data_IF_189410673337
#
_entry.id   IF_189410673337
#
_cell.length_a   1.000
_cell.length_b   1.000
_cell.length_c   1.000
_cell.angle_alpha   90.00
_cell.angle_beta   90.00
_cell.angle_gamma   90.00
#
_symmetry.space_group_name_H-M   'P 1'
#
loop_
_entity.id
_entity.type
_entity.pdbx_description
1 polymer ?
#
# COMPACT_ATOMS: atom_id res chain seq x y z
N UNK A 1 2.83 10.50 33.49
CA UNK A 1 3.33 9.22 33.62
C UNK A 1 3.56 7.96 32.46
N UNK A 2 2.46 8.03 31.27
CA UNK A 2 3.15 7.20 30.32
C UNK A 2 3.90 8.03 29.38
N UNK A 3 3.68 9.66 29.36
CA UNK A 3 4.76 10.46 28.90
C UNK A 3 6.33 9.78 28.73
N UNK A 4 6.41 9.68 30.15
CA UNK A 4 7.91 9.99 30.56
C UNK A 4 8.74 8.23 30.99
N UNK A 5 7.20 7.66 30.63
CA UNK A 5 8.17 6.08 30.41
C UNK A 5 8.34 5.97 28.89
N UNK A 6 7.58 6.90 27.75
CA UNK A 6 7.53 6.11 26.55
C UNK A 6 9.14 7.30 25.92
N UNK A 7 9.51 8.14 26.78
CA UNK A 7 10.66 8.98 26.47
C UNK A 7 11.64 8.33 27.65
N UNK A 8 11.49 7.65 28.72
CA UNK A 8 12.71 6.55 28.74
C UNK A 8 12.93 5.49 28.05
N UNK A 9 11.81 5.00 27.59
CA UNK A 9 11.94 3.61 26.71
C UNK A 9 13.00 4.42 25.36
N UNK A 10 12.09 5.67 24.73
CA UNK A 10 13.34 5.70 23.42
C UNK A 10 14.43 5.95 23.70
N UNK A 11 15.04 6.65 24.77
CA UNK A 11 16.26 6.64 25.10
C UNK A 11 17.25 5.51 25.54
N UNK A 12 16.58 5.01 26.13
CA UNK A 12 16.77 3.30 26.92
C UNK A 12 17.30 2.69 25.01
N UNK A 13 16.17 2.84 23.98
CA UNK A 13 16.42 2.15 22.68
C UNK A 13 18.03 2.96 21.84
N UNK A 14 17.81 3.88 22.03
CA UNK A 14 19.02 4.97 21.58
C UNK A 14 20.33 4.19 21.93
N UNK A 15 20.91 3.90 23.51
CA UNK A 15 21.61 3.40 23.97
C UNK A 15 21.95 1.73 23.31
N UNK A 16 20.94 1.18 23.67
CA UNK A 16 20.56 0.07 23.39
C UNK A 16 21.78 0.12 21.95
N UNK A 17 20.88 0.57 20.88
CA UNK A 17 20.85 0.73 19.47
C UNK A 17 22.66 0.77 19.06
N UNK A 18 23.15 1.69 19.82
CA UNK A 18 23.97 2.18 19.57
C UNK A 18 25.56 1.99 20.44
N UNK A 19 24.80 1.20 21.51
CA UNK A 19 26.13 -0.25 21.76
C UNK A 19 26.06 -1.32 20.61
N UNK A 20 24.88 -1.63 20.06
CA UNK A 20 25.12 -2.47 19.15
C UNK A 20 25.62 -2.05 17.72
N UNK A 21 25.92 -0.85 17.71
CA UNK A 21 26.78 -0.64 16.48
C UNK A 21 26.36 0.26 15.77
N UNK A 22 24.91 0.93 15.66
CA UNK A 22 23.56 1.97 15.40
C UNK A 22 24.18 3.33 15.56
N UNK A 23 23.78 3.90 14.59
CA UNK A 23 24.30 5.57 14.76
C UNK A 23 22.23 6.11 14.90
N UNK A 24 21.66 6.57 15.98
CA UNK A 24 20.58 7.03 16.28
C UNK A 24 20.56 8.42 16.04
N UNK A 25 19.74 8.87 14.83
CA UNK A 25 19.21 10.44 14.92
C UNK A 25 17.96 10.52 15.66
N UNK A 26 17.48 11.14 16.45
CA UNK A 26 15.77 11.37 17.22
C UNK A 26 15.27 13.01 16.66
N UNK A 27 14.46 12.08 16.13
CA UNK A 27 13.17 13.12 15.21
C UNK A 27 12.44 14.40 16.79
N UNK A 28 12.82 15.00 16.41
CA UNK A 28 12.50 16.36 17.35
C UNK A 28 11.03 17.17 17.46
N UNK A 29 10.53 16.81 16.11
CA UNK A 29 9.38 16.91 15.73
C UNK A 29 8.37 15.95 15.53
N UNK A 30 7.50 15.74 16.27
CA UNK A 30 5.73 14.69 16.12
C UNK A 30 5.19 14.85 14.90
N UNK A 31 6.20 15.04 14.39
CA UNK A 31 4.95 15.32 12.62
C UNK A 31 4.77 13.94 12.41
N UNK A 32 5.71 13.17 12.24
CA UNK A 32 5.47 11.77 10.81
C UNK A 32 5.71 10.27 12.02
N UNK A 33 5.68 10.56 13.02
CA UNK A 33 5.10 9.32 13.85
C UNK A 33 6.21 8.19 14.69
N UNK A 34 7.37 8.64 13.68
CA UNK A 34 9.16 7.71 14.50
C UNK A 34 9.48 9.06 15.13
N UNK A 35 10.14 8.02 16.39
CA UNK A 35 11.15 8.73 17.00
C UNK A 35 12.33 8.90 16.98
N UNK A 36 12.33 7.89 15.98
CA UNK A 36 14.49 7.55 15.70
C UNK A 36 14.10 6.96 14.16
N UNK A 37 15.40 8.05 13.59
CA UNK A 37 16.09 7.83 11.99
C UNK A 37 17.41 6.72 12.53
N UNK A 38 17.41 5.33 12.36
CA UNK A 38 18.28 4.33 12.54
C UNK A 38 19.20 4.34 11.58
N UNK A 39 20.86 4.35 11.78
CA UNK A 39 21.67 3.62 10.48
C UNK A 39 22.51 3.02 11.46
N UNK A 40 22.57 1.98 10.19
CA UNK A 40 23.40 0.76 10.77
C UNK A 40 24.15 0.40 9.45
N UNK A 41 25.97 0.51 10.22
CA UNK A 41 26.80 0.04 9.04
C UNK A 41 26.99 -1.37 8.33
N UNK A 42 26.93 -1.68 7.53
CA UNK A 42 27.01 -3.00 6.34
C UNK A 42 28.40 -3.93 6.98
N UNK A 43 28.55 -4.57 7.44
CA UNK A 43 29.79 -5.43 7.35
C UNK A 43 30.70 -5.19 5.82
N UNK A 44 31.38 -4.51 5.97
CA UNK A 44 33.01 -4.57 5.08
C UNK A 44 32.59 -5.80 4.61
N UNK A 45 32.77 -5.87 3.16
CA UNK A 45 33.90 -6.95 2.57
C UNK A 45 35.12 -6.52 2.02
N UNK A 46 36.20 -7.29 2.49
CA UNK A 46 37.45 -6.37 2.36
C UNK A 46 37.81 -7.39 1.14
N UNK A 47 37.10 -7.96 0.14
CA UNK A 47 37.62 -8.75 -1.47
C UNK A 47 36.49 -7.90 -2.15
N UNK A 48 35.74 -6.71 -1.71
CA UNK A 48 34.89 -5.66 -2.26
C UNK A 48 35.77 -4.28 -3.01
N UNK A 49 35.48 -3.89 -4.04
CA UNK A 49 35.91 -2.70 -4.42
C UNK A 49 35.19 -1.60 -3.18
N UNK A 50 35.68 -0.54 -2.95
CA UNK A 50 35.70 0.66 -2.19
C UNK A 50 33.54 1.16 -2.32
N UNK A 51 33.66 1.30 -3.72
CA UNK A 51 32.64 1.66 -4.57
C UNK A 51 31.06 0.62 -4.71
N UNK A 52 31.92 -0.25 -4.41
CA UNK A 52 30.94 -1.33 -4.54
C UNK A 52 30.23 -2.02 -3.15
N UNK A 53 30.88 -1.85 -2.00
CA UNK A 53 30.41 -2.23 -0.46
C UNK A 53 28.82 -1.99 -0.58
N UNK A 54 28.40 -2.86 0.19
CA UNK A 54 26.93 -2.96 0.73
C UNK A 54 26.55 -1.37 1.53
N UNK A 55 25.31 -1.04 0.87
CA UNK A 55 25.31 0.37 1.75
C UNK A 55 24.53 0.51 3.15
N UNK A 56 24.73 1.32 3.87
CA UNK A 56 24.12 1.69 4.92
C UNK A 56 22.71 1.47 5.26
N UNK A 57 22.29 0.81 6.12
CA UNK A 57 20.13 0.68 6.15
C UNK A 57 20.33 1.52 7.13
N UNK A 58 19.63 2.43 6.26
CA UNK A 58 18.65 3.55 6.51
C UNK A 58 17.26 2.96 7.54
N UNK A 59 16.77 3.28 8.78
CA UNK A 59 15.60 2.71 8.87
C UNK A 59 14.50 4.02 10.00
N UNK A 60 13.32 3.86 9.82
CA UNK A 60 12.23 4.72 10.24
C UNK A 60 11.82 3.78 11.69
N UNK A 61 11.76 4.07 12.98
CA UNK A 61 11.89 3.38 13.93
C UNK A 61 10.99 3.98 14.59
N UNK A 62 9.53 3.30 15.76
CA UNK A 62 8.83 4.20 16.38
C UNK A 62 8.66 3.25 17.48
N UNK A 63 8.58 4.47 18.60
CA UNK A 63 9.44 3.58 19.80
C UNK A 63 7.50 3.47 20.56
N UNK A 64 7.30 2.69 21.98
CA UNK A 64 6.16 2.28 22.65
C UNK A 64 7.12 1.71 23.34
N UNK A 65 5.80 1.79 24.80
CA UNK A 65 6.40 1.54 26.03
C UNK A 65 4.65 0.97 26.97
N UNK A 66 5.23 -0.33 27.30
CA UNK A 66 4.08 -0.93 28.65
C UNK A 66 4.39 -1.08 29.84
N UNK A 67 3.73 -1.10 30.80
CA UNK A 67 3.84 -1.50 32.16
C UNK A 67 2.47 -2.38 32.22
N UNK A 68 2.20 -2.72 31.78
CA UNK A 68 0.79 -3.81 31.55
C UNK A 68 0.95 -4.99 30.89
N UNK A 69 0.76 -6.20 31.34
CA UNK A 69 1.18 -7.59 30.62
C UNK A 69 0.46 -7.51 29.36
N UNK A 70 -0.85 -6.52 28.77
CA UNK A 70 -0.70 -6.79 27.25
C UNK A 70 -0.29 -6.19 26.43
N UNK A 71 0.59 -7.00 25.66
CA UNK A 71 1.58 -6.20 24.45
C UNK A 71 1.21 -5.94 23.44
N UNK A 72 -0.08 -5.05 23.33
CA UNK A 72 -0.63 -4.29 22.06
C UNK A 72 -0.45 -2.78 22.77
N UNK A 73 0.03 -2.01 21.28
CA UNK A 73 -0.21 -0.66 21.35
C UNK A 73 -1.22 -0.21 19.96
N UNK A 74 -1.31 0.81 20.20
CA UNK A 74 -2.29 1.57 19.12
C UNK A 74 -1.75 2.51 18.22
N UNK A 75 -1.67 2.46 16.96
CA UNK A 75 -0.49 3.54 16.28
C UNK A 75 -1.79 4.41 15.20
N UNK A 76 -1.68 5.50 15.44
CA UNK A 76 -3.01 6.69 14.33
C UNK A 76 -2.55 6.24 12.92
N UNK A 77 -3.50 6.03 12.36
CA UNK A 77 -3.75 5.22 11.05
C UNK A 77 -3.23 6.29 10.09
N UNK A 78 -2.82 7.79 9.99
CA UNK A 78 -1.83 8.90 9.33
C UNK A 78 -0.91 8.26 9.86
N UNK A 79 0.01 7.81 10.93
CA UNK A 79 1.43 7.54 10.96
C UNK A 79 1.59 5.93 10.35
N UNK A 80 0.69 5.57 10.93
CA UNK A 80 0.61 3.68 9.96
C UNK A 80 1.08 3.95 8.40
N UNK A 81 0.09 4.79 7.69
CA UNK A 81 0.11 4.94 6.21
C UNK A 81 1.47 6.31 5.64
N UNK A 82 2.11 6.89 6.52
CA UNK A 82 3.60 7.29 6.72
C UNK A 82 4.48 6.40 6.17
N UNK A 83 4.44 5.51 7.14
CA UNK A 83 5.33 4.17 7.67
C UNK A 83 4.97 3.76 6.39
N UNK A 84 3.85 3.13 5.61
CA UNK A 84 4.62 2.49 4.63
C UNK A 84 4.43 2.93 3.34
N UNK A 85 4.24 4.58 3.37
CA UNK A 85 4.60 5.01 2.02
C UNK A 85 5.88 5.36 1.87
N UNK A 86 6.80 5.48 3.17
CA UNK A 86 8.06 5.53 3.31
C UNK A 86 8.92 4.36 2.36
N UNK A 87 9.53 4.65 1.69
CA UNK A 87 10.07 3.38 0.83
C UNK A 87 11.37 2.94 1.89
N UNK A 88 11.84 3.30 2.79
CA UNK A 88 12.85 3.15 3.72
C UNK A 88 12.08 2.14 4.65
N UNK A 89 13.47 1.20 5.17
CA UNK A 89 12.57 -0.09 6.38
C UNK A 89 11.95 0.86 7.62
N UNK A 90 10.94 0.59 8.05
CA UNK A 90 10.03 1.05 9.20
C UNK A 90 9.55 0.02 10.61
N UNK A 91 10.18 0.57 11.35
CA UNK A 91 10.11 -0.81 12.51
C UNK A 91 9.04 -0.10 13.72
N UNK A 92 8.49 -0.95 14.13
CA UNK A 92 7.85 -0.14 15.71
C UNK A 92 8.16 -1.34 16.91
N UNK A 93 8.96 -0.60 18.06
CA UNK A 93 9.60 -1.56 19.26
C UNK A 93 8.84 -1.43 20.63
N UNK A 94 8.29 -2.16 20.99
CA UNK A 94 7.59 -1.97 22.02
C UNK A 94 8.61 -2.57 23.39
N UNK A 95 8.94 -1.75 24.43
CA UNK A 95 9.52 -1.92 25.78
C UNK A 95 8.32 -2.40 26.97
N UNK A 96 8.29 -3.63 27.26
CA UNK A 96 7.68 -4.13 28.29
C UNK A 96 8.22 -3.86 29.54
N UNK A 97 8.03 -3.05 30.62
CA UNK A 97 8.08 -3.09 32.15
C UNK A 97 7.70 -3.75 32.59
N UNK A 98 7.31 -5.08 32.88
CA UNK A 98 6.67 -5.80 33.35
C UNK A 98 7.50 -7.05 33.90
N UNK A 99 7.62 -7.44 35.17
CA UNK A 99 8.20 -8.68 36.64
C UNK A 99 9.57 -8.60 36.35
N UNK A 100 9.80 -6.84 36.75
CA UNK A 100 10.93 -6.65 37.03
C UNK A 100 12.76 -6.83 36.41
N UNK A 101 12.19 -7.26 34.80
CA UNK A 101 13.41 -7.31 33.58
C UNK A 101 12.65 -6.48 32.56
N UNK A 102 12.76 -5.79 31.85
CA UNK A 102 12.93 -5.02 30.50
C UNK A 102 12.76 -5.58 29.56
N UNK A 103 11.70 -6.28 28.79
CA UNK A 103 11.50 -6.86 27.82
C UNK A 103 11.67 -6.23 26.08
N UNK A 104 11.94 -6.44 25.13
CA UNK A 104 12.16 -5.59 23.93
C UNK A 104 10.93 -6.37 22.98
N UNK A 105 10.18 -5.68 22.48
CA UNK A 105 9.78 -6.38 21.03
C UNK A 105 9.78 -5.52 19.74
N UNK A 106 9.80 -6.47 18.76
CA UNK A 106 9.92 -5.37 17.43
C UNK A 106 8.92 -6.14 16.21
N UNK A 107 8.49 -5.18 15.17
CA UNK A 107 7.74 -5.70 14.57
C UNK A 107 8.49 -4.87 13.26
N UNK A 108 8.67 -5.52 12.01
CA UNK A 108 8.69 -4.56 11.10
C UNK A 108 7.57 -4.75 10.22
N UNK A 109 7.34 -3.22 10.00
CA UNK A 109 6.34 -2.74 8.97
C UNK A 109 6.26 -2.97 7.79
N UNK A 110 5.85 -4.46 7.25
CA UNK A 110 5.75 -4.82 5.88
C UNK A 110 4.39 -5.56 5.15
N UNK A 111 4.42 -6.66 4.69
CA UNK A 111 3.29 -6.68 4.12
C UNK A 111 1.93 -6.88 4.58
N UNK A 112 1.85 -7.67 5.48
CA UNK A 112 0.68 -8.29 6.55
C UNK A 112 -0.24 -7.30 7.20
N UNK A 113 1.26 -6.35 7.75
CA UNK A 113 1.33 -4.62 8.77
C UNK A 113 0.54 -4.01 7.04
N UNK A 114 0.94 -3.83 6.34
CA UNK A 114 0.46 -2.84 5.56
C UNK A 114 -0.60 -2.76 4.70
N UNK A 115 -1.16 -4.35 4.20
CA UNK A 115 -2.56 -4.75 4.08
C UNK A 115 -3.84 -4.11 5.38
N UNK A 116 -3.25 -4.66 6.54
CA UNK A 116 -4.09 -4.27 7.13
C UNK A 116 -4.68 -2.56 7.29
N UNK A 117 -3.41 -1.84 7.24
CA UNK A 117 -3.20 -0.18 7.18
C UNK A 117 -4.18 -0.02 5.50
N UNK A 118 -3.84 -0.43 4.96
CA UNK A 118 -4.18 0.32 3.45
C UNK A 118 -5.55 -0.45 3.76
N UNK A 119 -6.46 -1.13 3.65
CA UNK A 119 -7.34 -1.61 4.12
C UNK A 119 -8.32 -0.26 5.10
N UNK A 120 -8.19 -0.54 5.99
CA UNK A 120 -8.58 0.42 6.70
C UNK A 120 -8.44 1.72 6.20
N UNK A 121 -7.50 2.49 5.90
CA UNK A 121 -7.80 3.56 4.78
C UNK A 121 -8.86 3.73 4.05
N UNK A 122 -8.66 2.73 3.15
CA UNK A 122 -9.52 2.74 2.41
C UNK A 122 -11.44 2.74 2.53
N UNK A 123 -11.52 1.87 3.63
CA UNK A 123 -12.77 1.96 4.88
C UNK A 123 -12.92 3.16 5.49
N UNK A 124 -11.78 3.94 5.36
CA UNK A 124 -12.03 5.05 6.15
C UNK A 124 -12.94 6.14 5.68
N UNK A 125 -12.43 6.28 3.87
CA UNK A 125 -12.37 7.14 2.88
C UNK A 125 -14.17 6.67 3.00
N UNK A 126 -14.91 5.65 2.62
CA UNK A 126 -16.18 5.50 2.33
C UNK A 126 -16.86 6.40 3.32
N UNK A 127 -16.80 6.03 4.65
CA UNK A 127 -17.25 6.40 5.95
C UNK A 127 -17.70 7.89 5.91
N UNK A 128 -17.07 9.10 5.03
CA UNK A 128 -16.64 10.11 4.58
C UNK A 128 -15.99 10.70 5.63
N UNK A 129 -15.02 9.71 6.45
CA UNK A 129 -14.07 10.18 7.80
C UNK A 129 -13.04 10.36 7.23
N UNK A 130 -12.37 11.50 6.29
CA UNK A 130 -11.01 12.15 6.75
C UNK A 130 -10.37 12.32 7.18
N UNK A 131 -10.55 12.01 8.57
CA UNK A 131 -10.55 12.02 9.86
C UNK A 131 -8.74 11.00 10.18
N UNK A 132 -8.08 10.64 9.01
CA UNK A 132 -7.73 9.57 9.70
C UNK A 132 -6.41 9.16 10.68
N UNK A 133 -5.86 10.94 11.39
CA UNK A 133 -5.25 10.72 12.71
C UNK A 133 -6.19 10.83 13.77
N UNK A 134 -7.67 10.67 13.77
CA UNK A 134 -8.47 10.02 15.10
C UNK A 134 -8.36 8.49 14.73
N UNK A 135 -8.50 7.62 13.91
CA UNK A 135 -8.26 6.12 13.93
C UNK A 135 -6.83 5.61 14.19
N UNK A 136 -7.52 4.87 14.52
CA UNK A 136 -5.70 3.73 15.16
C UNK A 136 -5.98 2.06 14.22
N UNK A 137 -4.81 1.79 14.37
CA UNK A 137 -4.22 0.83 14.56
C UNK A 137 -4.19 -0.17 15.48
N UNK A 138 -4.29 -1.48 15.83
CA UNK A 138 -3.83 -2.40 17.16
C UNK A 138 -2.41 -3.04 16.38
N UNK A 139 -1.57 -2.95 17.01
CA UNK A 139 -0.37 -3.99 16.94
C UNK A 139 0.08 -4.43 18.06
N UNK A 140 -0.21 -5.89 18.31
CA UNK A 140 -0.01 -6.95 19.00
C UNK A 140 1.43 -7.54 18.94
N UNK A 141 2.23 -7.58 19.66
CA UNK A 141 3.33 -7.98 20.09
C UNK A 141 3.38 -9.76 20.65
N UNK A 142 3.56 -10.75 20.21
CA UNK A 142 3.87 -12.41 20.52
C UNK A 142 5.30 -12.38 21.38
N UNK A 143 5.76 -13.32 21.87
CA UNK A 143 5.99 -13.70 22.15
C UNK A 143 7.65 -14.43 21.14
N UNK A 144 6.95 -14.40 20.12
CA UNK A 144 7.81 -15.02 18.69
C UNK A 144 8.77 -13.11 18.51
N UNK A 145 8.16 -11.94 18.58
CA UNK A 145 8.48 -10.57 18.32
C UNK A 145 9.82 -10.34 19.48
N UNK A 146 10.34 -10.90 20.67
CA UNK A 146 11.10 -10.26 21.56
C UNK A 146 12.11 -10.63 20.69
N UNK A 147 13.01 -9.58 21.21
CA UNK A 147 14.35 -9.41 20.44
C UNK A 147 15.04 -8.79 22.02
N UNK A 148 16.73 -10.03 22.01
CA UNK A 148 17.61 -9.50 23.00
C UNK A 148 18.01 -8.35 22.82
N UNK A 149 18.26 -6.92 23.94
CA UNK A 149 18.23 -5.82 24.12
C UNK A 149 19.99 -5.83 22.98
N UNK A 150 20.91 -6.65 23.05
CA UNK A 150 22.48 -6.53 22.72
C UNK A 150 21.90 -7.07 21.34
N UNK A 151 20.90 -7.29 20.55
CA UNK A 151 20.97 -7.76 19.13
C UNK A 151 19.62 -6.60 18.28
N UNK A 152 19.47 -5.45 18.75
CA UNK A 152 18.45 -4.77 18.49
C UNK A 152 19.19 -4.26 16.83
N UNK A 153 20.43 -3.78 16.33
CA UNK A 153 20.70 -3.65 14.92
C UNK A 153 20.89 -4.45 14.21
N UNK A 154 21.04 -5.65 14.77
CA UNK A 154 21.31 -7.02 14.19
C UNK A 154 20.20 -7.73 13.50
N UNK A 155 19.27 -7.40 14.55
CA UNK A 155 17.92 -7.46 13.85
C UNK A 155 17.03 -6.85 13.19
N UNK A 156 17.02 -5.71 12.91
CA UNK A 156 16.80 -4.23 12.07
C UNK A 156 17.55 -5.21 11.05
N UNK A 157 18.95 -5.31 11.01
CA UNK A 157 19.66 -5.17 9.84
C UNK A 157 19.70 -6.44 8.73
N UNK A 158 18.67 -7.73 9.74
CA UNK A 158 19.20 -9.15 9.23
C UNK A 158 17.87 -9.78 8.59
N UNK A 159 16.49 -8.62 9.60
CA UNK A 159 14.83 -8.37 8.91
C UNK A 159 15.31 -7.59 7.44
N UNK A 160 15.92 -6.47 7.01
CA UNK A 160 16.37 -6.02 5.76
C UNK A 160 17.01 -6.84 4.71
N UNK A 161 18.08 -7.47 5.45
CA UNK A 161 19.42 -8.11 4.09
C UNK A 161 18.39 -9.44 3.69
N UNK A 162 17.26 -10.24 5.17
CA UNK A 162 16.49 -11.70 3.99
C UNK A 162 15.75 -10.89 3.00
N UNK A 163 14.92 -9.67 3.22
CA UNK A 163 14.26 -8.91 1.80
C UNK A 163 14.86 -8.80 0.61
N UNK A 164 16.46 -8.58 1.07
CA UNK A 164 17.19 -8.12 -0.24
C UNK A 164 17.54 -6.63 -0.95
N UNK A 165 18.67 -6.52 -0.92
CA UNK A 165 19.35 -5.10 -1.87
C UNK A 165 17.71 -4.38 -2.49
N UNK A 166 16.73 -4.96 -3.22
CA UNK A 166 15.70 -4.55 -3.67
C UNK A 166 14.78 -4.31 -2.47
N UNK A 167 14.72 -3.98 -1.24
CA UNK A 167 13.70 -4.08 -0.52
C UNK A 167 13.12 -2.66 -0.80
N UNK A 168 13.16 -1.75 -1.13
CA UNK A 168 12.76 -0.48 -1.38
C UNK A 168 11.11 -0.39 -2.66
N UNK A 169 11.90 -1.12 -3.15
CA UNK A 169 11.40 -1.72 -4.93
C UNK A 169 10.09 -2.78 -4.46
N UNK A 170 10.40 -3.61 -3.61
CA UNK A 170 9.58 -4.63 -3.16
C UNK A 170 8.56 -3.69 -2.56
N UNK A 171 8.73 -2.98 -1.09
CA UNK A 171 8.38 -2.12 -0.57
C UNK A 171 6.74 -1.13 -1.37
N UNK A 172 7.08 -0.16 -2.49
CA UNK A 172 6.62 0.16 -3.44
C UNK A 172 5.57 -0.65 -4.26
N UNK A 173 6.02 -2.28 -4.03
CA UNK A 173 5.35 -3.11 -4.82
C UNK A 173 4.09 -3.05 -4.07
N UNK A 174 4.35 -3.82 -3.12
CA UNK A 174 3.32 -3.82 -1.52
C UNK A 174 2.43 -2.54 -1.68
N UNK A 175 2.90 -1.32 -1.51
CA UNK A 175 2.04 -0.32 -1.64
C UNK A 175 1.30 0.03 -2.74
N UNK A 176 1.73 -0.51 -3.72
CA UNK A 176 1.06 -0.17 -5.10
C UNK A 176 0.36 -0.99 -5.84
N UNK A 177 0.13 -2.52 -5.24
CA UNK A 177 -0.24 -3.86 -5.78
C UNK A 177 -1.03 -4.41 -4.60
N UNK A 178 -1.26 -4.09 -3.64
CA UNK A 178 -1.93 -4.68 -2.52
C UNK A 178 -3.58 -4.46 -2.39
N UNK A 179 -4.16 -5.30 -2.57
CA UNK A 179 -5.95 -5.19 -2.88
C UNK A 179 -6.18 -4.63 -4.09
N UNK A 180 -5.09 -5.00 -5.59
CA UNK A 180 -6.01 -5.11 -6.73
C UNK A 180 -5.71 -6.49 -7.44
N UNK A 181 -6.11 -7.19 -6.47
CA UNK A 181 -5.89 -8.80 -7.15
C UNK A 181 -6.71 -8.75 -8.02
N UNK A 182 -8.25 -8.58 -8.18
CA UNK A 182 -9.36 -8.91 -8.91
C UNK A 182 -9.48 -8.17 -10.14
N UNK A 183 -9.75 -7.01 -9.37
CA UNK A 183 -10.22 -5.72 -10.34
C UNK A 183 -9.33 -4.41 -9.83
N UNK A 184 -9.01 -3.32 -10.54
CA UNK A 184 -8.89 -2.26 -10.03
C UNK A 184 -10.11 -1.28 -10.44
N UNK A 185 -10.08 -0.37 -11.38
CA UNK A 185 -11.01 0.16 -12.31
C UNK A 185 -12.58 -0.17 -12.08
N UNK A 186 -13.51 0.44 -11.58
CA UNK A 186 -14.66 0.71 -11.84
C UNK A 186 -15.25 1.64 -12.82
N UNK A 187 -15.74 1.34 -14.57
CA UNK A 187 -15.63 2.52 -15.28
C UNK A 187 -17.49 2.38 -15.36
N UNK A 188 -17.67 4.12 -15.00
CA UNK A 188 -19.17 4.48 -15.11
C UNK A 188 -19.67 5.71 -16.62
N UNK A 189 -20.66 5.57 -16.87
CA UNK A 189 -20.91 6.49 -17.70
C UNK A 189 -21.76 6.17 -18.58
N UNK A 190 -23.02 7.31 -19.25
CA UNK A 190 -24.06 7.72 -19.57
C UNK A 190 -23.92 7.29 -20.97
N UNK A 191 -24.54 7.03 -21.86
CA UNK A 191 -24.26 6.82 -23.47
C UNK A 191 -25.82 7.88 -23.56
N UNK A 192 -24.77 8.67 -24.24
CA UNK A 192 -26.33 9.73 -24.99
C UNK A 192 -25.50 11.37 -24.89
N UNK A 193 -26.31 12.89 -25.71
CA UNK A 193 -27.52 12.23 -26.33
C UNK A 193 -27.56 11.26 -26.80
N UNK A 194 -28.69 10.85 -27.10
CA UNK A 194 -28.96 9.73 -28.37
C UNK A 194 -30.17 10.10 -28.76
N UNK A 195 -30.78 10.83 -30.15
CA UNK A 195 -31.83 11.02 -30.75
C UNK A 195 -32.97 9.79 -30.80
N UNK A 196 -32.13 8.93 -31.42
CA UNK A 196 -32.85 7.52 -31.65
C UNK A 196 -32.01 6.73 -31.09
N UNK A 197 -32.06 6.44 -29.93
CA UNK A 197 -31.33 5.10 -29.17
C UNK A 197 -30.95 3.23 -30.13
N UNK A 198 -32.27 3.25 -30.39
CA UNK A 198 -32.20 1.70 -31.45
C UNK A 198 -31.30 2.11 -32.82
N UNK A 199 -31.77 3.31 -33.47
CA UNK A 199 -30.84 3.74 -34.94
C UNK A 199 -29.20 3.41 -34.08
N UNK A 200 -29.23 4.65 -33.87
CA UNK A 200 -27.69 5.19 -33.53
C UNK A 200 -26.88 4.13 -32.69
N UNK A 201 -27.42 3.22 -32.08
CA UNK A 201 -26.91 1.86 -31.32
C UNK A 201 -26.79 0.78 -32.50
N UNK A 202 -27.73 0.47 -33.10
CA UNK A 202 -27.70 -0.40 -34.52
C UNK A 202 -26.60 -0.44 -35.28
N UNK A 203 -26.44 1.03 -35.82
CA UNK A 203 -25.45 1.69 -36.79
C UNK A 203 -24.07 1.42 -36.01
N UNK A 204 -23.56 1.71 -34.75
CA UNK A 204 -22.59 1.52 -34.44
C UNK A 204 -22.38 0.04 -34.01
N UNK A 205 -23.41 -1.06 -33.89
CA UNK A 205 -22.91 -2.44 -33.92
C UNK A 205 -22.49 -2.90 -35.36
N UNK A 206 -23.20 -2.78 -36.50
CA UNK A 206 -22.98 -3.09 -37.63
C UNK A 206 -21.85 -1.87 -38.35
N UNK A 207 -21.24 -0.94 -37.56
CA UNK A 207 -19.94 -0.02 -38.23
C UNK A 207 -20.22 0.94 -39.00
N UNK A 208 -21.52 1.43 -38.93
CA UNK A 208 -21.97 3.19 -39.83
C UNK A 208 -21.70 3.93 -38.95
N UNK A 209 -21.68 3.65 -37.85
CA UNK A 209 -21.10 4.68 -36.61
C UNK A 209 -19.94 3.74 -36.11
N UNK A 210 -18.77 4.87 -35.77
CA UNK A 210 -17.79 4.50 -34.99
C UNK A 210 -17.87 4.85 -33.26
N UNK A 211 -18.29 5.74 -32.84
CA UNK A 211 -18.73 6.62 -31.59
C UNK A 211 -20.30 6.64 -31.11
N UNK A 212 -20.36 6.13 -30.12
CA UNK A 212 -21.60 6.38 -29.36
C UNK A 212 -21.18 7.76 -28.44
N UNK A 213 -21.73 8.82 -28.34
CA UNK A 213 -21.86 10.16 -27.60
C UNK A 213 -22.14 9.52 -26.11
N UNK A 214 -21.04 9.89 -25.39
CA UNK A 214 -21.20 9.38 -23.70
C UNK A 214 -21.11 10.76 -22.53
N UNK A 215 -21.69 11.05 -21.79
CA UNK A 215 -21.94 11.52 -20.83
C UNK A 215 -21.43 11.07 -19.50
N UNK A 216 -21.00 11.68 -18.55
CA UNK A 216 -20.93 11.46 -16.95
C UNK A 216 -19.53 10.42 -17.02
N UNK A 217 -18.70 10.31 -17.91
CA UNK A 217 -17.56 9.68 -17.49
C UNK A 217 -17.10 9.21 -16.42
N UNK A 218 -16.56 8.03 -15.55
CA UNK A 218 -16.28 8.03 -14.32
C UNK A 218 -15.50 7.09 -13.97
N UNK A 219 -14.21 7.14 -14.17
CA UNK A 219 -13.64 5.83 -13.74
C UNK A 219 -13.22 6.06 -12.03
N UNK A 220 -13.45 5.08 -11.49
CA UNK A 220 -13.35 5.07 -9.94
C UNK A 220 -12.38 3.92 -9.35
N UNK A 221 -11.06 4.01 -8.54
CA UNK A 221 -10.30 2.91 -8.28
C UNK A 221 -11.36 2.03 -7.21
N UNK A 222 -10.75 0.80 -7.05
CA UNK A 222 -11.38 -0.16 -6.68
C UNK A 222 -10.06 -0.95 -5.67
N UNK A 223 -10.30 -1.09 -5.08
CA UNK A 223 -9.00 -2.16 -3.80
C UNK A 223 -9.42 -2.16 -2.54
N UNK A 224 -9.19 -4.08 -2.27
CA UNK A 224 -9.97 -4.79 -1.47
C UNK A 224 -11.08 -4.79 -2.09
N UNK A 225 -11.79 -4.88 -3.00
CA UNK A 225 -13.29 -4.76 -3.06
C UNK A 225 -13.88 -3.50 -2.81
N UNK A 226 -13.48 -2.81 -2.33
CA UNK A 226 -14.26 -1.21 -2.19
C UNK A 226 -13.82 -0.32 -3.04
N UNK A 227 -14.69 0.08 -3.69
CA UNK A 227 -14.75 1.44 -4.71
C UNK A 227 -14.39 2.84 -3.91
N UNK A 228 -13.78 3.44 -4.39
CA UNK A 228 -13.12 5.12 -3.76
C UNK A 228 -14.64 5.92 -3.70
N UNK A 229 -14.69 6.74 -2.95
CA UNK A 229 -16.08 7.99 -3.51
C UNK A 229 -15.59 8.63 -4.37
N UNK A 230 -14.69 9.19 -4.49
CA UNK A 230 -14.16 10.04 -5.68
C UNK A 230 -13.77 9.27 -6.41
N UNK A 231 -14.09 9.68 -8.25
CA UNK A 231 -13.82 9.20 -9.28
C UNK A 231 -12.17 9.63 -9.95
N UNK A 232 -11.11 8.66 -9.70
CA UNK A 232 -9.47 9.02 -10.41
C UNK A 232 -9.72 9.95 -11.97
N UNK A 233 -10.94 9.79 -12.46
CA UNK A 233 -11.32 10.49 -13.99
C UNK A 233 -12.43 10.66 -14.24
N UNK A 234 -12.89 11.82 -14.40
CA UNK A 234 -14.18 12.39 -14.49
C UNK A 234 -14.09 13.26 -15.99
N UNK A 235 -15.06 13.02 -16.55
CA UNK A 235 -15.30 13.65 -18.25
C UNK A 235 -16.85 13.99 -18.25
N UNK A 236 -17.40 15.16 -18.24
CA UNK A 236 -18.60 15.43 -18.94
C UNK A 236 -18.87 14.64 -19.58
N UNK A 237 -18.32 14.88 -21.03
CA UNK A 237 -18.60 14.49 -22.42
C UNK A 237 -17.26 13.66 -22.79
N UNK A 238 -17.52 12.84 -23.66
CA UNK A 238 -17.24 11.92 -24.50
C UNK A 238 -17.67 11.07 -25.57
N UNK A 239 -16.74 10.10 -25.68
CA UNK A 239 -17.69 9.18 -26.84
C UNK A 239 -16.88 7.73 -26.28
N UNK A 240 -18.02 6.53 -26.46
CA UNK A 240 -17.53 5.29 -26.31
C UNK A 240 -17.55 4.46 -27.92
N UNK A 241 -16.67 3.95 -27.48
CA UNK A 241 -15.76 2.80 -29.01
C UNK A 241 -16.43 1.05 -28.45
N UNK A 242 -17.40 0.48 -28.80
CA UNK A 242 -17.20 -0.99 -28.36
C UNK A 242 -16.58 -1.18 -29.91
N UNK A 243 -15.32 -2.43 -29.63
CA UNK A 243 -15.24 -3.23 -30.43
C UNK A 243 -15.55 -4.81 -30.10
N UNK A 244 -15.72 -4.82 -31.15
CA UNK A 244 -16.40 -6.80 -30.94
C UNK A 244 -15.10 -7.40 -31.64
N UNK A 245 -14.10 -8.51 -30.86
CA UNK A 245 -13.73 -9.42 -31.86
C UNK A 245 -14.98 -10.12 -32.75
N UNK A 246 -15.50 -9.72 -34.05
CA UNK A 246 -16.37 -10.56 -34.71
C UNK A 246 -16.01 -11.96 -34.32
N UNK A 247 -17.20 -13.15 -34.65
CA UNK A 247 -17.61 -14.57 -35.12
C UNK A 247 -17.74 -14.48 -36.35
N UNK A 248 -17.00 -14.95 -37.38
CA UNK A 248 -17.81 -15.88 -38.41
C UNK A 248 -19.07 -15.95 -38.65
N UNK A 249 -19.71 -15.08 -39.42
CA UNK A 249 -21.45 -15.30 -39.33
C UNK A 249 -21.64 -15.38 -41.20
N UNK A 250 -22.38 -16.76 -41.40
CA UNK A 250 -22.53 -16.94 -42.67
C UNK A 250 -24.19 -15.84 -42.75
N UNK A 251 -24.30 -15.06 -43.75
CA UNK A 251 -25.34 -14.38 -43.86
C UNK A 251 -25.52 -14.92 -45.47
N UNK A 252 -26.73 -15.21 -44.99
CA UNK A 252 -27.70 -16.07 -46.21
C UNK A 252 -28.78 -15.11 -47.11
N UNK A 253 -28.69 -14.50 -47.82
CA UNK A 253 -29.99 -13.55 -48.25
C UNK A 253 -30.41 -15.13 -48.89
N UNK A 254 -32.01 -14.96 -49.41
CA UNK A 254 -32.76 -15.32 -49.88
C UNK A 254 -33.61 -14.35 -50.22
N UNK A 255 -33.87 -14.79 -51.64
CA UNK A 255 -34.98 -13.89 -52.71
C UNK A 255 -35.78 -14.65 -52.96
N UNK A 256 -37.20 -14.46 -53.40
CA UNK A 256 -37.72 -15.63 -54.25
C UNK A 256 -37.61 -15.85 -55.72
N UNK A 257 -36.60 -15.14 -56.27
CA UNK A 257 -35.68 -15.02 -57.24
C UNK A 257 -34.16 -15.01 -57.16
N UNK A 258 -33.32 -16.21 -57.14
CA UNK A 258 -31.96 -16.52 -57.40
C UNK A 258 -30.72 -16.57 -56.59
N UNK A 259 -30.30 -17.71 -56.10
CA UNK A 259 -28.72 -18.10 -56.00
C UNK A 259 -28.12 -17.36 -54.60
N UNK A 260 -27.90 -18.12 -53.77
CA UNK A 260 -26.95 -17.87 -52.49
C UNK A 260 -25.27 -17.00 -53.38
N UNK A 261 -25.04 -15.83 -52.29
CA UNK A 261 -24.20 -15.52 -52.31
C UNK A 261 -23.27 -15.32 -50.80
N UNK A 262 -21.93 -16.19 -50.64
CA UNK A 262 -21.34 -16.16 -49.12
C UNK A 262 -20.55 -14.88 -49.58
N UNK A 263 -20.28 -13.99 -48.44
CA UNK A 263 -19.55 -13.10 -48.11
C UNK A 263 -18.83 -13.00 -47.10
N UNK A 264 -17.29 -14.18 -47.31
CA UNK A 264 -16.40 -13.92 -46.43
C UNK A 264 -15.60 -12.67 -45.65
N UNK A 265 -16.00 -12.02 -44.32
CA UNK A 265 -15.23 -11.73 -44.02
C UNK A 265 -14.34 -11.50 -42.29
#
# INVERSE_FOLDING_TARGET
MIERAERHAALHFASLSTASGAACNESKDDLHGWDYIVEIPPTRNPNRLPDKQPRIITALVQIKSTTKNRLITRIKLSNALKAIQSDLPCFIFMFSYNDDQIKIFGKHVWSEFSEIVLKKARQSEIHGSNSLHKKSISVLFEPSDEIQSSEIAQWIQRTVNEIGEDYASKKIRIRDKCGYEKRRYIVKFTLGPLDNIMQEISDHEIGYSEFLPATDFAVYDERFGIQSSYPEIFSQKGWAQFQTQGKNAILTISNQQVDKFELNA
#
